data_IF_770691801835
#
_entry.id   IF_770691801835
#
_cell.length_a   1.000
_cell.length_b   1.000
_cell.length_c   1.000
_cell.angle_alpha   90.00
_cell.angle_beta   90.00
_cell.angle_gamma   90.00
#
_symmetry.space_group_name_H-M   'P 1'
#
loop_
_entity.id
_entity.type
_entity.pdbx_description
1 polymer ?
#
# COMPACT_ATOMS: atom_id res chain seq x y z
N UNK A 1 -6.79 -20.41 -1.20
CA UNK A 1 -7.44 -20.18 -0.33
C UNK A 1 -9.11 -19.19 -0.76
N UNK A 2 -10.41 -19.68 -0.20
CA UNK A 2 -11.48 -18.77 -0.82
C UNK A 2 -11.33 -16.95 -0.69
N UNK A 3 -11.43 -16.55 -1.24
CA UNK A 3 -11.28 -14.70 -1.21
C UNK A 3 -12.23 -14.29 0.00
N UNK A 4 -13.49 -15.09 -0.01
CA UNK A 4 -14.47 -15.00 1.27
C UNK A 4 -13.72 -15.06 2.61
N UNK A 5 -12.78 -15.86 2.87
CA UNK A 5 -12.37 -16.39 3.92
C UNK A 5 -11.74 -15.29 4.81
N UNK A 6 -10.55 -14.55 3.38
CA UNK A 6 -9.37 -13.15 3.75
C UNK A 6 -10.67 -12.13 3.78
N UNK A 7 -11.96 -11.77 3.02
CA UNK A 7 -12.57 -10.59 3.12
C UNK A 7 -13.55 -10.91 4.89
N UNK A 8 -13.79 -11.40 5.16
CA UNK A 8 -14.36 -12.02 6.41
C UNK A 8 -13.55 -11.28 7.06
N UNK A 9 -12.19 -12.36 7.56
CA UNK A 9 -10.92 -11.70 8.57
C UNK A 9 -10.44 -10.12 8.21
N UNK A 10 -11.19 -9.62 7.06
CA UNK A 10 -10.78 -8.36 6.97
C UNK A 10 -12.28 -7.18 7.55
N UNK A 11 -13.18 -8.04 7.63
CA UNK A 11 -14.74 -7.03 7.70
C UNK A 11 -15.02 -6.32 6.84
N UNK A 12 -14.96 -6.99 5.62
CA UNK A 12 -15.08 -6.30 4.47
C UNK A 12 -15.80 -7.06 3.18
N UNK A 13 -16.78 -6.53 2.32
CA UNK A 13 -17.21 -7.21 1.14
C UNK A 13 -15.97 -7.98 0.18
N UNK A 14 -16.47 -9.35 -0.46
CA UNK A 14 -15.75 -9.81 -1.13
C UNK A 14 -15.25 -9.24 -2.60
N UNK A 15 -16.34 -8.61 -2.96
CA UNK A 15 -15.91 -7.43 -4.21
C UNK A 15 -15.29 -6.16 -3.77
N UNK A 16 -14.88 -5.97 -2.51
CA UNK A 16 -13.95 -4.97 -2.59
C UNK A 16 -12.36 -5.61 -1.96
N UNK A 17 -12.35 -6.77 -1.81
CA UNK A 17 -11.42 -7.12 -1.53
C UNK A 17 -10.82 -7.47 -3.22
N UNK A 18 -11.86 -8.37 -4.60
CA UNK A 18 -11.79 -8.57 -5.53
C UNK A 18 -11.49 -7.18 -6.38
N UNK A 19 -11.67 -6.10 -6.10
CA UNK A 19 -11.04 -5.08 -6.44
C UNK A 19 -9.73 -4.61 -5.74
N UNK A 20 -9.58 -4.43 -4.78
CA UNK A 20 -7.82 -4.46 -4.28
C UNK A 20 -6.84 -5.46 -5.00
N UNK A 21 -7.24 -6.87 -4.83
CA UNK A 21 -6.46 -7.91 -5.56
C UNK A 21 -5.99 -7.16 -7.10
N UNK A 22 -6.86 -7.22 -8.21
CA UNK A 22 -6.85 -6.63 -9.36
C UNK A 22 -6.37 -4.93 -9.42
N UNK A 23 -5.71 -4.19 -8.07
CA UNK A 23 -5.24 -2.55 -8.13
C UNK A 23 -6.09 -1.67 -8.73
N UNK A 24 -7.87 -2.09 -8.57
CA UNK A 24 -8.69 -1.15 -9.28
C UNK A 24 -9.45 -0.49 -8.03
N UNK A 25 -8.49 -0.83 -6.55
CA UNK A 25 -9.40 -0.08 -5.44
C UNK A 25 -7.81 -0.11 -4.33
N UNK A 26 -7.56 0.96 -4.00
CA UNK A 26 -6.42 1.28 -2.73
C UNK A 26 -6.85 0.54 -1.65
N UNK A 27 -6.10 -0.75 -0.58
CA UNK A 27 -6.40 -1.07 0.46
C UNK A 27 -6.08 0.37 1.14
N UNK A 28 -6.75 0.21 2.40
CA UNK A 28 -6.34 0.56 4.02
C UNK A 28 -4.53 0.44 4.33
N UNK A 29 -4.30 1.19 4.62
CA UNK A 29 -2.76 1.08 5.68
C UNK A 29 -2.90 -0.05 6.81
N UNK A 30 -4.00 -0.26 7.70
CA UNK A 30 -4.74 -1.29 8.57
C UNK A 30 -4.95 -2.37 8.15
N UNK A 31 -6.14 -2.63 6.73
CA UNK A 31 -6.02 -3.43 5.91
C UNK A 31 -4.55 -4.28 5.43
N UNK A 32 -4.06 -4.04 4.93
CA UNK A 32 -2.47 -4.22 4.83
C UNK A 32 -1.93 -4.70 5.97
N UNK A 33 -1.80 -4.30 6.61
CA UNK A 33 -1.31 -5.19 7.94
C UNK A 33 -2.18 -6.32 8.40
N UNK A 34 -3.36 -6.18 8.69
CA UNK A 34 -3.96 -7.71 9.09
C UNK A 34 -4.00 -8.65 7.78
N UNK A 35 -3.67 -7.80 6.44
CA UNK A 35 -3.54 -9.21 5.13
C UNK A 35 -1.92 -9.29 5.97
N UNK A 36 -0.70 -9.18 5.83
CA UNK A 36 0.50 -9.35 6.52
C UNK A 36 0.44 -9.71 7.66
N UNK A 37 -0.43 -10.24 8.65
CA UNK A 37 -0.56 -11.05 9.45
C UNK A 37 -1.27 -12.24 9.39
N UNK A 38 -2.11 -11.81 8.67
CA UNK A 38 -3.11 -13.29 7.97
C UNK A 38 -2.40 -14.66 6.93
N UNK A 39 -1.63 -13.46 6.31
CA UNK A 39 -0.66 -14.41 5.57
C UNK A 39 0.85 -14.98 6.06
N UNK A 40 1.17 -14.06 7.05
CA UNK A 40 2.53 -14.54 7.75
C UNK A 40 3.43 -13.97 7.12
N UNK A 41 3.70 -13.10 6.36
CA UNK A 41 4.58 -12.21 5.78
C UNK A 41 4.88 -10.66 6.55
N UNK A 42 5.88 -10.52 5.71
CA UNK A 42 6.93 -9.25 7.24
C UNK A 42 5.93 -8.29 6.56
N UNK A 43 5.37 -7.44 7.61
CA UNK A 43 4.73 -6.41 7.80
C UNK A 43 5.11 -4.81 7.04
N UNK A 44 6.39 -4.95 7.24
CA UNK A 44 7.19 -3.88 6.33
C UNK A 44 7.49 -3.94 4.50
N UNK A 45 7.56 -5.05 4.46
CA UNK A 45 8.08 -5.73 2.75
C UNK A 45 6.22 -5.33 1.90
N UNK A 46 5.32 -5.74 2.93
CA UNK A 46 4.08 -5.05 2.57
C UNK A 46 3.56 -4.03 1.88
N UNK A 47 3.64 -3.66 3.16
CA UNK A 47 3.52 -2.10 2.89
C UNK A 47 4.92 -1.12 2.31
N UNK A 48 5.91 -1.92 2.49
CA UNK A 48 6.75 -0.87 1.19
C UNK A 48 6.00 -0.96 -0.30
N UNK A 49 5.84 -2.52 -0.65
CA UNK A 49 4.98 -2.80 -1.80
C UNK A 49 4.06 -1.74 -2.33
N UNK A 50 3.17 -1.75 -0.86
CA UNK A 50 1.34 -0.90 -0.96
C UNK A 50 2.12 0.33 -1.18
N UNK A 51 2.68 0.98 -0.18
CA UNK A 51 3.13 2.30 -0.50
C UNK A 51 3.70 2.72 -1.41
N UNK A 52 4.36 1.91 -2.29
CA UNK A 52 5.43 2.47 -3.56
C UNK A 52 3.83 2.15 -4.91
N UNK A 53 3.51 1.06 -4.85
CA UNK A 53 1.76 1.06 -5.76
C UNK A 53 1.31 2.44 -5.49
N UNK A 54 0.96 2.88 -4.09
CA UNK A 54 0.21 4.33 -4.52
C UNK A 54 0.55 5.27 -4.45
N UNK A 55 2.34 5.48 -3.95
CA UNK A 55 3.24 6.77 -5.30
C UNK A 55 3.21 6.52 -6.24
N UNK A 56 3.41 5.46 -6.93
CA UNK A 56 3.21 5.43 -8.66
C UNK A 56 1.89 6.04 -9.02
N UNK A 57 0.65 5.35 -8.38
CA UNK A 57 -0.62 5.59 -8.82
C UNK A 57 -0.98 7.38 -8.97
N UNK A 58 -0.30 7.81 -7.68
CA UNK A 58 -0.44 9.20 -7.85
C UNK A 58 0.29 10.45 -8.45
N UNK A 59 1.23 9.42 -8.87
CA UNK A 59 2.49 10.49 -10.32
C UNK A 59 2.89 10.17 -11.24
N UNK A 60 1.84 8.94 -11.65
CA UNK A 60 2.34 8.35 -13.05
C UNK A 60 2.19 9.12 -14.44
N UNK A 61 1.45 9.70 -13.94
CA UNK A 61 0.82 10.47 -15.20
C UNK A 61 1.77 11.95 -15.51
N UNK A 62 2.43 12.54 -14.48
CA UNK A 62 3.36 13.43 -14.35
C UNK A 62 4.98 13.18 -15.22
N UNK A 63 5.02 14.17 -16.14
CA UNK A 63 6.61 14.50 -16.00
C UNK A 63 7.59 14.65 -15.52
N UNK A 64 7.24 15.44 -14.31
CA UNK A 64 8.21 15.39 -13.20
C UNK A 64 8.11 14.43 -12.14
N UNK A 65 7.29 13.09 -12.53
CA UNK A 65 7.12 12.18 -11.38
C UNK A 65 8.39 11.82 -10.95
N UNK A 66 9.01 11.34 -11.13
CA UNK A 66 10.87 10.91 -11.17
C UNK A 66 11.53 11.86 -9.79
N UNK A 67 11.26 13.09 -10.51
CA UNK A 67 12.01 13.97 -9.67
C UNK A 67 11.33 14.41 -8.46
N UNK A 68 9.86 14.36 -8.97
CA UNK A 68 9.46 15.01 -7.79
C UNK A 68 9.20 13.61 -6.49
N UNK A 69 9.84 12.36 -6.71
CA UNK A 69 10.10 11.09 -6.10
C UNK A 69 11.30 11.58 -5.10
N UNK A 70 12.10 11.55 -5.42
CA UNK A 70 13.86 11.96 -5.44
C UNK A 70 13.44 13.24 -4.53
N UNK A 71 12.91 14.86 -4.72
CA UNK A 71 12.80 15.57 -3.73
C UNK A 71 12.10 14.98 -2.55
N UNK A 72 11.11 14.32 -2.46
CA UNK A 72 10.31 13.52 -1.41
C UNK A 72 11.04 12.63 -0.36
N UNK A 73 12.13 11.79 -0.87
CA UNK A 73 13.06 11.01 -0.31
C UNK A 73 14.37 11.68 0.63
N UNK A 74 14.55 13.38 -0.03
CA UNK A 74 15.25 14.19 0.76
C UNK A 74 14.59 14.83 1.85
N UNK A 75 13.54 15.40 1.66
CA UNK A 75 13.06 15.43 3.04
C UNK A 75 12.47 14.50 3.87
N UNK A 76 11.96 13.00 3.52
CA UNK A 76 11.84 12.17 4.37
C UNK A 76 13.53 12.24 5.09
N UNK A 77 14.17 12.10 4.75
CA UNK A 77 15.34 12.66 5.56
C UNK A 77 15.85 12.95 6.55
N UNK A 78 15.84 14.44 6.21
CA UNK A 78 15.98 15.81 6.76
C UNK A 78 14.67 16.20 7.89
N UNK A 79 13.36 15.58 7.68
CA UNK A 79 12.44 15.34 8.79
C UNK A 79 12.99 14.54 9.62
N UNK A 80 13.37 13.30 9.67
CA UNK A 80 14.08 12.28 10.48
C UNK A 80 15.28 12.53 11.50
N UNK A 81 16.29 13.26 10.72
CA UNK A 81 17.28 13.71 11.29
C UNK A 81 16.57 15.09 12.52
N UNK A 82 15.71 15.91 12.14
CA UNK A 82 14.93 16.67 13.44
C UNK A 82 14.31 16.24 14.33
N UNK A 83 14.01 14.62 14.00
CA UNK A 83 13.03 14.45 15.14
C UNK A 83 13.91 13.70 15.92
#
# INVERSE_FOLDING_TARGET
>A
MPLRTVAAYLDIDQAILSKIERGQRNASREQVIKLAEFFKIKETDLLVSWLSDKLVYEVADEDVALKALQVAEEKVKYQKQKK
#
